data_IF_773353359565
#
_entry.id   IF_773353359565
#
_cell.length_a   1.000
_cell.length_b   1.000
_cell.length_c   1.000
_cell.angle_alpha   90.00
_cell.angle_beta   90.00
_cell.angle_gamma   90.00
#
_symmetry.space_group_name_H-M   'P 1'
#
loop_
_entity.id
_entity.type
_entity.pdbx_description
1 polymer ?
#
# COMPACT_ATOMS: atom_id res chain seq x y z
N UNK A 1 51.86 6.83 -13.37
CA UNK A 1 50.66 7.50 -13.68
C UNK A 1 49.73 6.03 -14.66
N UNK A 2 49.55 4.87 -13.14
CA UNK A 2 48.59 3.91 -12.85
C UNK A 2 47.39 3.97 -11.70
N UNK A 3 46.92 4.97 -11.32
CA UNK A 3 46.52 4.52 -10.09
C UNK A 3 44.58 5.16 -9.96
N UNK A 4 44.20 5.64 -11.32
CA UNK A 4 42.99 6.11 -11.00
C UNK A 4 41.83 5.00 -12.04
N UNK A 5 42.11 3.81 -11.58
CA UNK A 5 40.59 3.46 -12.01
C UNK A 5 40.14 2.32 -11.00
N UNK A 6 40.04 2.40 -9.85
CA UNK A 6 39.74 1.96 -8.58
C UNK A 6 38.85 2.51 -7.62
N UNK A 7 37.97 3.73 -8.43
CA UNK A 7 37.31 4.47 -7.18
C UNK A 7 35.45 4.67 -7.71
N UNK A 8 35.37 3.24 -8.73
CA UNK A 8 34.21 3.57 -9.59
C UNK A 8 33.26 2.49 -9.07
N UNK A 9 33.32 1.55 -8.71
CA UNK A 9 32.29 0.83 -7.49
C UNK A 9 31.67 0.75 -6.58
N UNK A 10 31.94 2.06 -5.98
CA UNK A 10 31.12 2.08 -4.32
C UNK A 10 29.82 3.13 -4.82
N UNK A 11 29.19 3.63 -6.04
CA UNK A 11 27.76 4.02 -5.70
C UNK A 11 26.19 2.83 -6.51
N UNK A 12 26.47 1.62 -5.41
CA UNK A 12 25.13 1.02 -6.01
C UNK A 12 24.76 0.75 -4.53
N UNK A 13 24.37 2.22 -4.28
CA UNK A 13 23.23 2.02 -3.31
C UNK A 13 22.24 1.76 -3.66
N UNK A 14 21.66 0.24 -3.10
CA UNK A 14 20.32 -0.09 -3.84
C UNK A 14 18.97 0.33 -2.67
N UNK A 15 18.45 1.69 -2.73
CA UNK A 15 17.48 1.90 -2.35
C UNK A 15 16.38 1.16 -2.20
N UNK A 16 16.29 0.76 -1.09
CA UNK A 16 15.03 -0.74 -1.03
C UNK A 16 13.80 0.79 -0.80
N UNK A 17 12.88 0.54 -1.80
CA UNK A 17 11.30 1.92 -1.65
C UNK A 17 10.51 1.33 -0.87
N UNK A 18 10.61 0.32 0.01
CA UNK A 18 9.52 -0.29 0.83
C UNK A 18 9.21 0.59 2.18
N UNK A 19 8.19 1.06 2.37
CA UNK A 19 7.56 1.62 3.77
C UNK A 19 8.07 1.17 4.86
N UNK A 20 8.83 1.67 5.75
CA UNK A 20 9.88 1.28 6.71
C UNK A 20 8.89 0.30 7.71
N UNK A 21 7.72 0.45 8.07
CA UNK A 21 6.92 -0.31 8.81
C UNK A 21 6.79 -2.19 8.35
N UNK A 22 7.41 -2.23 6.81
CA UNK A 22 7.20 -3.48 6.19
C UNK A 22 8.40 -3.77 5.41
N UNK A 23 9.50 -3.02 5.74
CA UNK A 23 10.86 -2.97 4.79
C UNK A 23 11.68 -4.08 5.72
N UNK A 24 10.99 -4.41 7.08
CA UNK A 24 11.94 -5.89 7.54
C UNK A 24 11.80 -6.98 7.01
N UNK A 25 12.63 -7.58 5.92
CA UNK A 25 11.66 -8.88 4.99
C UNK A 25 11.96 -10.26 6.18
N UNK A 26 10.97 -10.74 6.12
CA UNK A 26 11.61 -12.34 6.20
C UNK A 26 12.74 -13.11 6.19
N UNK A 27 13.26 -13.87 6.46
CA UNK A 27 14.38 -14.32 5.91
C UNK A 27 14.18 -15.53 4.98
N UNK A 28 13.43 -15.70 4.71
CA UNK A 28 12.86 -16.35 3.61
C UNK A 28 11.06 -15.92 3.08
N UNK A 29 11.40 -15.77 2.22
CA UNK A 29 9.97 -15.76 1.69
C UNK A 29 9.02 -15.92 0.66
N UNK A 30 8.39 -16.22 1.92
CA UNK A 30 7.17 -17.39 1.82
C UNK A 30 5.63 -17.07 0.99
N UNK A 31 5.78 -17.21 -0.19
CA UNK A 31 4.25 -16.87 -0.83
C UNK A 31 2.92 -17.14 -0.11
N UNK A 32 2.22 -16.68 -0.53
CA UNK A 32 0.50 -17.28 -0.20
C UNK A 32 0.43 -18.66 -0.78
N UNK A 33 0.48 -18.92 -2.19
CA UNK A 33 0.17 -20.13 -2.33
C UNK A 33 1.37 -21.29 -1.72
N UNK A 34 2.68 -21.19 -1.79
CA UNK A 34 3.35 -21.96 -1.06
C UNK A 34 3.12 -22.26 0.84
N UNK A 35 2.98 -21.38 1.59
CA UNK A 35 2.42 -21.29 2.72
C UNK A 35 1.10 -22.27 2.53
N UNK A 36 -0.31 -22.28 1.99
CA UNK A 36 -1.63 -23.10 1.95
C UNK A 36 -1.06 -24.37 1.45
N UNK A 37 -0.22 -24.55 0.56
CA UNK A 37 0.11 -25.94 0.14
C UNK A 37 0.63 -27.25 1.40
N UNK A 38 1.25 -26.26 1.88
CA UNK A 38 1.93 -26.87 3.55
C UNK A 38 1.88 -26.34 4.70
N UNK A 39 1.00 -25.62 5.04
CA UNK A 39 0.69 -24.46 6.32
C UNK A 39 1.28 -25.04 7.55
N UNK A 40 1.16 -26.58 7.38
CA UNK A 40 1.91 -26.88 9.19
C UNK A 40 3.41 -26.77 8.79
N UNK A 41 4.34 -27.26 7.38
CA UNK A 41 5.79 -26.97 7.81
C UNK A 41 5.60 -25.61 7.83
N UNK A 42 5.00 -24.21 7.75
CA UNK A 42 5.51 -22.87 7.66
C UNK A 42 4.98 -22.23 9.06
N UNK A 43 4.27 -23.09 9.76
CA UNK A 43 3.75 -22.03 11.19
C UNK A 43 5.05 -21.85 11.96
N UNK A 44 4.60 -20.34 12.62
CA UNK A 44 5.52 -19.60 13.00
C UNK A 44 6.77 -19.10 12.35
N UNK A 45 6.63 -19.43 10.75
CA UNK A 45 7.58 -18.93 9.49
C UNK A 45 6.91 -17.14 9.57
N UNK A 46 7.88 -15.98 9.61
CA UNK A 46 7.45 -14.84 8.84
C UNK A 46 7.14 -15.27 7.69
N UNK A 47 6.43 -14.14 7.48
CA UNK A 47 5.89 -13.50 6.02
C UNK A 47 5.48 -12.20 5.56
N UNK A 48 5.25 -12.12 4.58
CA UNK A 48 4.83 -10.77 4.31
C UNK A 48 4.06 -10.67 3.02
N UNK A 49 2.56 -10.29 3.47
CA UNK A 49 1.48 -10.63 2.25
C UNK A 49 0.84 -9.45 1.93
N UNK A 50 -0.02 -9.19 1.18
CA UNK A 50 -0.87 -8.22 1.19
C UNK A 50 -2.07 -8.46 0.22
N UNK A 51 -3.24 -7.70 0.10
CA UNK A 51 -4.45 -7.53 -0.64
C UNK A 51 -5.18 -6.51 -0.38
N UNK A 52 -6.38 -6.96 -0.54
CA UNK A 52 -7.54 -5.81 0.01
C UNK A 52 -8.04 -6.75 0.62
N UNK A 53 -8.87 -5.62 1.88
CA UNK A 53 -9.72 -5.70 2.50
C UNK A 53 -11.01 -6.04 2.95
N UNK A 54 -11.57 -7.18 3.17
CA UNK A 54 -13.00 -8.30 2.72
C UNK A 54 -13.68 -7.97 3.98
N UNK A 55 -13.52 -8.08 4.57
CA UNK A 55 -14.06 -7.52 6.51
C UNK A 55 -13.10 -7.30 7.60
N UNK A 56 -13.99 -6.54 8.51
CA UNK A 56 -13.00 -5.92 9.68
C UNK A 56 -13.85 -6.24 10.75
N UNK A 57 -13.57 -6.95 12.00
CA UNK A 57 -14.43 -7.78 12.74
C UNK A 57 -13.56 -7.48 14.09
N UNK A 58 -13.98 -6.40 15.48
CA UNK A 58 -13.13 -6.16 16.86
C UNK A 58 -14.25 -7.18 17.64
N UNK A 59 -13.40 -8.07 17.96
CA UNK A 59 -14.01 -8.69 19.31
C UNK A 59 -13.30 -7.62 20.39
N UNK A 60 -13.39 -8.47 21.46
CA UNK A 60 -13.03 -7.98 23.08
C UNK A 60 -11.81 -7.44 23.31
N UNK A 61 -11.11 -8.70 23.16
CA UNK A 61 -9.49 -8.69 23.05
C UNK A 61 -9.08 -8.95 21.74
N UNK A 62 -9.11 -8.68 20.75
CA UNK A 62 -8.61 -8.70 19.67
C UNK A 62 -9.50 -7.81 18.25
N UNK A 63 -8.21 -7.90 17.10
CA UNK A 63 -9.13 -7.22 15.95
C UNK A 63 -9.25 -8.37 15.14
N UNK A 64 -9.87 -9.01 14.72
CA UNK A 64 -9.82 -9.68 13.13
C UNK A 64 -9.86 -8.96 11.50
N UNK A 65 -9.00 -8.88 10.67
CA UNK A 65 -9.04 -8.77 9.06
C UNK A 65 -9.13 -9.53 8.42
N UNK A 66 -10.55 -9.99 7.72
CA UNK A 66 -10.15 -10.93 6.48
C UNK A 66 -9.71 -9.90 4.90
N UNK A 67 -8.58 -10.72 4.04
CA UNK A 67 -7.84 -9.94 3.47
C UNK A 67 -8.06 -11.24 2.42
N UNK A 68 -8.58 -10.36 1.07
CA UNK A 68 -8.10 -11.08 -0.35
C UNK A 68 -6.69 -10.97 -0.75
N UNK A 69 -6.21 -12.30 -0.52
CA UNK A 69 -4.56 -11.92 -1.20
C UNK A 69 -4.73 -11.83 -2.70
N UNK A 70 -3.60 -10.98 -3.17
CA UNK A 70 -2.84 -10.53 -3.97
C UNK A 70 -1.26 -10.69 -3.85
N UNK A 71 -0.44 -10.85 -5.11
CA UNK A 71 0.87 -10.91 -5.18
C UNK A 71 1.17 -9.18 -5.24
N UNK A 72 2.57 -9.17 -4.30
CA UNK A 72 3.34 -8.32 -4.10
C UNK A 72 4.29 -7.64 -5.51
N UNK A 73 4.29 -6.32 -5.53
CA UNK A 73 5.43 -5.85 -6.40
C UNK A 73 6.54 -5.51 -5.83
N UNK A 74 7.20 -5.17 -6.03
CA UNK A 74 8.95 -4.70 -5.71
C UNK A 74 8.28 -3.57 -4.83
N UNK A 75 7.15 -2.99 -4.47
CA UNK A 75 7.46 -2.19 -3.16
C UNK A 75 6.71 -2.71 -2.22
N UNK A 76 6.44 -3.68 -1.89
CA UNK A 76 5.39 -3.97 -1.44
C UNK A 76 4.01 -4.22 -1.72
N UNK A 77 3.13 -3.39 -2.70
CA UNK A 77 2.03 -3.33 -2.86
C UNK A 77 1.12 -4.30 -3.38
N UNK A 78 0.00 -5.17 -3.10
CA UNK A 78 -0.73 -5.63 -3.73
C UNK A 78 -1.21 -5.17 -5.36
N UNK A 79 -0.83 -6.38 -6.33
CA UNK A 79 -0.88 -6.50 -7.53
C UNK A 79 -2.34 -6.94 -7.79
N UNK A 80 -3.57 -5.68 -7.81
CA UNK A 80 -4.82 -6.12 -8.14
C UNK A 80 -4.86 -5.83 -9.90
N UNK A 81 -3.91 -5.81 -10.85
CA UNK A 81 -3.72 -6.46 -12.14
C UNK A 81 -3.52 -8.12 -12.16
N UNK A 82 -3.62 -8.94 -11.26
CA UNK A 82 -3.36 -10.21 -11.19
C UNK A 82 -4.75 -10.74 -10.98
N UNK A 83 -4.83 -12.20 -10.73
CA UNK A 83 -5.74 -12.59 -10.14
C UNK A 83 -5.36 -13.05 -8.65
N UNK A 84 -6.49 -12.89 -7.67
CA UNK A 84 -6.38 -12.92 -6.20
C UNK A 84 -6.39 -14.42 -5.89
N UNK A 85 -4.74 -14.96 -5.04
CA UNK A 85 -4.59 -16.09 -4.45
C UNK A 85 -5.54 -17.06 -3.55
N UNK A 86 -6.55 -16.25 -2.68
CA UNK A 86 -6.78 -16.56 -2.33
C UNK A 86 -7.30 -16.03 -0.91
N UNK A 87 -7.65 -16.47 0.11
CA UNK A 87 -8.15 -15.45 1.48
C UNK A 87 -7.23 -15.82 2.76
N UNK A 88 -6.61 -14.61 3.30
CA UNK A 88 -6.24 -14.51 4.88
C UNK A 88 -7.05 -14.44 5.74
N UNK A 89 -6.23 -14.64 7.34
CA UNK A 89 -7.19 -13.82 8.23
C UNK A 89 -5.68 -13.50 9.06
N UNK A 90 -5.96 -11.56 9.56
CA UNK A 90 -4.79 -11.06 10.21
C UNK A 90 -5.36 -11.09 11.80
N UNK A 91 -4.92 -11.44 12.44
CA UNK A 91 -5.28 -11.58 14.02
C UNK A 91 -4.31 -10.53 14.47
N UNK A 92 -5.13 -9.08 15.37
CA UNK A 92 -4.23 -8.54 16.26
C UNK A 92 -4.92 -7.87 17.13
N UNK A 93 -3.83 -7.64 18.47
CA UNK A 93 -4.40 -7.11 19.68
C UNK A 93 -4.54 -5.62 19.65
N UNK A 94 -4.40 -5.40 18.74
CA UNK A 94 -4.86 -4.02 18.57
C UNK A 94 -6.32 -3.23 17.90
N UNK A 95 -6.71 -2.37 18.17
CA UNK A 95 -8.22 -2.12 17.65
C UNK A 95 -7.92 -1.66 16.20
N UNK A 96 -8.44 -2.06 15.58
CA UNK A 96 -8.58 -2.12 14.04
C UNK A 96 -9.63 -0.97 13.73
N UNK A 97 -9.57 0.35 13.23
CA UNK A 97 -10.74 1.07 13.07
C UNK A 97 -11.41 0.94 11.55
N UNK A 98 -12.72 0.19 11.46
CA UNK A 98 -13.59 0.08 10.14
C UNK A 98 -13.77 1.16 9.28
N UNK A 99 -13.70 2.35 10.13
CA UNK A 99 -13.61 3.68 9.13
C UNK A 99 -12.04 4.37 8.74
N UNK A 100 -11.38 3.59 9.28
CA UNK A 100 -9.72 4.06 8.86
C UNK A 100 -9.50 2.47 7.88
N UNK A 101 -9.84 1.68 8.16
CA UNK A 101 -9.17 0.00 7.68
C UNK A 101 -10.72 0.13 6.90
N UNK A 102 -11.11 0.73 5.66
CA UNK A 102 -12.66 0.19 4.93
C UNK A 102 -12.34 -1.13 4.04
N UNK A 103 -13.57 -1.97 3.71
CA UNK A 103 -13.56 -2.53 2.64
C UNK A 103 -13.34 -1.82 1.39
N UNK A 104 -12.05 -2.66 0.29
CA UNK A 104 -11.84 -2.52 -0.53
C UNK A 104 -10.41 -1.87 -0.40
N UNK A 105 -10.05 -1.72 0.94
CA UNK A 105 -8.91 -0.86 0.72
C UNK A 105 -7.46 -2.09 0.84
N UNK A 106 -6.19 -1.34 0.05
CA UNK A 106 -5.03 -2.23 0.04
C UNK A 106 -4.33 -2.22 1.32
N UNK A 107 -4.01 -3.31 1.63
CA UNK A 107 -3.19 -3.46 2.34
C UNK A 107 -2.11 -4.16 2.22
N UNK A 108 -0.90 -4.55 3.10
CA UNK A 108 0.39 -5.23 3.21
C UNK A 108 0.45 -4.97 4.78
N UNK A 109 1.01 -6.58 5.19
CA UNK A 109 1.02 -6.88 6.46
C UNK A 109 1.98 -7.87 6.67
N UNK A 110 2.77 -7.83 7.44
CA UNK A 110 4.31 -8.61 8.08
C UNK A 110 4.12 -9.18 9.42
N UNK A 111 3.76 -10.00 9.36
CA UNK A 111 3.10 -11.12 10.83
C UNK A 111 4.10 -12.31 10.85
N UNK A 112 3.39 -13.34 11.53
CA UNK A 112 4.03 -14.78 11.63
C UNK A 112 2.59 -15.49 11.18
N UNK A 113 3.12 -16.39 10.85
CA UNK A 113 2.23 -17.83 10.20
C UNK A 113 1.69 -18.12 11.61
N UNK A 114 0.44 -18.43 12.07
CA UNK A 114 -0.19 -19.01 13.36
C UNK A 114 -0.49 -20.76 13.22
N UNK A 115 -0.99 -21.16 11.43
CA UNK A 115 -1.50 -21.82 11.19
C UNK A 115 -2.99 -21.36 10.33
N UNK A 116 -3.84 -22.58 10.26
CA UNK A 116 -5.31 -22.34 9.81
C UNK A 116 -6.49 -22.55 10.67
N UNK A 117 -7.18 -21.11 10.48
CA UNK A 117 -8.46 -21.59 10.94
C UNK A 117 -9.69 -21.61 10.04
N UNK A 118 -11.23 -22.35 10.34
CA UNK A 118 -12.24 -22.48 9.88
C UNK A 118 -12.94 -21.68 9.87
N UNK A 119 -13.37 -21.23 8.84
CA UNK A 119 -14.37 -19.36 8.35
C UNK A 119 -15.30 -19.64 7.74
N UNK A 120 -16.65 -19.29 7.97
CA UNK A 120 -18.00 -19.50 6.91
C UNK A 120 -17.61 -17.99 5.97
N UNK A 121 -17.93 -18.73 4.66
CA UNK A 121 -17.42 -17.58 3.72
C UNK A 121 -19.23 -17.80 3.23
N UNK A 122 -19.63 -17.27 2.89
CA UNK A 122 -21.39 -17.24 2.44
C UNK A 122 -21.80 -18.69 3.34
N UNK A 123 -22.14 -19.33 2.37
CA UNK A 123 -22.49 -20.83 2.80
C UNK A 123 -21.68 -22.00 3.17
N UNK A 124 -20.25 -21.87 2.83
CA UNK A 124 -19.04 -22.31 2.36
C UNK A 124 -18.19 -22.23 3.94
N UNK A 125 -17.78 -23.27 4.88
CA UNK A 125 -16.78 -23.19 5.44
C UNK A 125 -15.79 -23.91 4.34
N UNK A 126 -14.33 -22.70 4.81
CA UNK A 126 -12.69 -22.71 4.29
C UNK A 126 -12.19 -22.73 5.35
N UNK A 127 -10.80 -23.32 5.34
CA UNK A 127 -9.86 -23.41 6.30
C UNK A 127 -8.97 -21.83 5.51
N UNK A 128 -8.87 -20.90 6.39
CA UNK A 128 -7.83 -19.93 5.98
C UNK A 128 -6.55 -19.59 6.71
N UNK A 129 -5.84 -19.40 6.16
CA UNK A 129 -4.10 -18.97 6.93
C UNK A 129 -4.28 -17.99 8.11
N UNK A 130 -3.84 -17.95 9.20
CA UNK A 130 -3.96 -17.03 9.84
C UNK A 130 -2.81 -16.40 10.12
N UNK A 131 -2.50 -14.91 10.16
CA UNK A 131 -1.07 -14.14 10.62
C UNK A 131 -1.37 -13.59 12.42
N UNK A 132 -1.00 -13.43 12.85
CA UNK A 132 -0.32 -12.66 13.95
C UNK A 132 0.46 -11.59 13.84
N UNK A 133 -0.02 -10.62 13.79
CA UNK A 133 0.83 -9.39 13.44
C UNK A 133 0.08 -7.70 14.09
N UNK A 134 0.96 -7.13 14.42
CA UNK A 134 0.70 -5.89 15.09
C UNK A 134 1.15 -4.55 13.67
N UNK A 135 1.81 -4.88 12.68
CA UNK A 135 2.33 -4.25 11.34
C UNK A 135 1.21 -4.44 10.49
N UNK A 136 0.65 -3.38 10.25
CA UNK A 136 -0.47 -3.37 8.94
C UNK A 136 -0.26 -1.80 8.13
N UNK A 137 0.30 -2.09 7.32
CA UNK A 137 -0.02 -1.13 6.29
C UNK A 137 -0.74 -0.50 5.29
N UNK A 138 -1.72 0.79 5.48
CA UNK A 138 -2.56 0.96 4.88
C UNK A 138 -2.14 1.79 3.10
N UNK A 139 -2.09 1.25 2.14
CA UNK A 139 -1.78 1.96 0.84
C UNK A 139 -2.91 3.24 1.23
N UNK A 140 -2.35 4.64 0.61
CA UNK A 140 -3.19 5.38 0.22
C UNK A 140 -3.88 5.31 -1.35
N UNK A 141 -5.11 5.70 -1.07
CA UNK A 141 -5.88 5.49 -2.39
C UNK A 141 -4.98 6.22 -3.56
N UNK A 142 -4.84 5.57 -4.27
CA UNK A 142 -4.15 6.73 -5.84
C UNK A 142 -5.65 6.93 -5.89
N UNK A 143 -5.21 8.58 -5.63
CA UNK A 143 -6.48 9.90 -6.19
C UNK A 143 -6.00 9.90 -8.15
N UNK A 144 -6.24 9.05 -8.79
CA UNK A 144 -6.07 9.50 -10.22
C UNK A 144 -6.52 10.81 -10.53
N UNK A 145 -5.51 11.84 -9.96
CA UNK A 145 -5.69 13.47 -10.53
C UNK A 145 -4.62 13.23 -12.12
N UNK A 146 -5.83 13.35 -12.64
CA UNK A 146 -5.26 13.20 -14.37
C UNK A 146 -4.71 14.51 -13.86
N UNK A 147 -2.85 14.71 -13.26
CA UNK A 147 -2.38 16.26 -14.66
C UNK A 147 -3.39 16.61 -15.44
N UNK A 148 -4.60 17.45 -15.27
CA UNK A 148 -4.58 18.25 -16.61
C UNK A 148 -3.37 19.18 -16.43
N UNK A 149 -2.60 19.35 -17.40
CA UNK A 149 -1.12 20.28 -17.75
C UNK A 149 -2.19 20.71 -18.47
N UNK A 150 -2.18 22.42 -17.98
CA UNK A 150 -2.39 23.45 -19.17
C UNK A 150 -1.37 23.65 -20.15
N UNK A 151 -2.29 22.83 -21.37
CA UNK A 151 -1.64 23.44 -22.59
C UNK A 151 -0.48 22.65 -23.43
N UNK A 152 -0.55 21.55 -23.56
CA UNK A 152 0.11 21.27 -24.87
C UNK A 152 -0.55 22.30 -26.33
N UNK A 153 0.19 23.07 -26.28
CA UNK A 153 0.42 23.78 -27.51
C UNK A 153 1.64 24.59 -27.40
N UNK A 154 2.31 24.25 -28.33
CA UNK A 154 3.50 24.92 -28.98
C UNK A 154 4.15 26.05 -28.77
N UNK A 155 5.51 26.18 -28.41
CA UNK A 155 6.37 27.41 -28.53
C UNK A 155 7.89 27.23 -27.89
N UNK A 156 8.84 27.43 -28.26
CA UNK A 156 10.10 27.49 -28.13
C UNK A 156 10.02 28.78 -27.22
N UNK A 157 9.97 28.76 -25.81
CA UNK A 157 10.27 29.83 -24.96
C UNK A 157 11.27 29.47 -23.50
N UNK A 158 12.16 30.08 -24.44
CA UNK A 158 13.15 30.47 -22.87
C UNK A 158 12.98 30.93 -21.38
N UNK A 159 13.36 29.94 -20.21
CA UNK A 159 13.15 30.14 -19.15
C UNK A 159 14.41 31.08 -18.84
N UNK A 160 14.08 32.38 -18.43
CA UNK A 160 14.79 33.05 -17.16
C UNK A 160 14.31 33.56 -15.86
N UNK A 161 15.44 32.13 -15.10
CA UNK A 161 14.94 33.22 -13.95
C UNK A 161 15.05 34.26 -13.40
N UNK A 162 14.14 34.88 -12.51
CA UNK A 162 14.63 36.11 -11.92
C UNK A 162 13.73 36.53 -11.81
N UNK A 163 12.46 36.40 -10.18
CA UNK A 163 13.06 37.58 -9.29
C UNK A 163 11.33 39.10 -9.13
N UNK A 164 11.59 38.85 -8.34
CA UNK A 164 10.94 40.43 -7.25
C UNK A 164 9.23 39.82 -7.26
N UNK A 165 8.70 39.40 -6.24
CA UNK A 165 7.29 40.27 -6.36
C UNK A 165 7.27 41.72 -5.90
N UNK A 166 6.59 42.74 -6.05
CA UNK A 166 6.57 43.50 -5.13
C UNK A 166 4.81 43.39 -5.11
N UNK A 167 4.05 43.64 -4.08
CA UNK A 167 2.99 44.47 -3.64
C UNK A 167 2.26 45.44 -4.30
N UNK A 168 1.03 45.81 -5.34
CA UNK A 168 0.54 46.60 -5.11
C UNK A 168 -1.13 46.30 -5.15
N UNK A 169 -1.66 47.10 -4.15
CA UNK A 169 -3.30 47.50 -3.72
C UNK A 169 -3.98 47.73 -5.02
N UNK A 170 -5.08 47.83 -4.73
CA UNK A 170 -6.56 48.75 -5.47
C UNK A 170 -7.19 48.33 -6.38
N UNK A 171 -8.52 48.45 -6.63
CA UNK A 171 -9.14 48.52 -7.58
C UNK A 171 -10.63 47.77 -7.32
N UNK A 172 -11.34 48.54 -7.30
CA UNK A 172 -13.12 47.94 -7.25
C UNK A 172 -13.45 48.23 -8.85
N UNK A 173 -14.22 47.50 -9.13
CA UNK A 173 -15.60 47.90 -9.32
C UNK A 173 -16.56 46.23 -10.19
N UNK A 174 -16.95 46.22 -10.09
CA UNK A 174 -18.59 46.74 -9.81
C UNK A 174 -19.43 45.70 -11.05
N UNK A 175 -20.57 45.23 -10.79
CA UNK A 175 -21.56 44.90 -11.10
C UNK A 175 -21.91 44.40 -12.53
N UNK A 176 -22.86 43.43 -13.27
CA UNK A 176 -24.26 43.46 -12.38
C UNK A 176 -24.84 41.82 -12.63
N UNK A 177 -25.87 41.41 -11.78
CA UNK A 177 -26.67 40.34 -11.96
C UNK A 177 -27.52 40.05 -13.43
N UNK A 178 -27.55 39.16 -13.06
CA UNK A 178 -28.96 38.97 -14.21
C UNK A 178 -29.34 37.63 -13.87
N UNK A 179 -30.41 37.87 -13.38
CA UNK A 179 -31.71 37.04 -12.73
C UNK A 179 -32.54 36.51 -14.47
N UNK A 180 -32.89 35.25 -14.59
CA UNK A 180 -33.69 34.46 -15.60
C UNK A 180 -34.36 33.52 -15.41
N UNK A 181 -35.49 33.40 -15.08
CA UNK A 181 -36.60 32.62 -14.57
C UNK A 181 -36.76 31.33 -14.78
#
# INVERSE_FOLDING_TARGET
MKWSIYLLPLLLVACSNLPPAIDNPPLVDISYPQAVQAIGSYQSAQVRWGGVIVDVENEQTSSIVQVLSYPLNHYGRPRLDKPSQGRFIIKTAEFIDPAVYTKNSEITVAGILKGDEARLIGKKELRLPVLASNVIYLWPVESNTECYGPGAWGGFGYSPYFGYSPYYWGGYYGGPYRRWR
#
